data_IF_012961063343
#
_entry.id   IF_012961063343
#
_cell.length_a   1.000
_cell.length_b   1.000
_cell.length_c   1.000
_cell.angle_alpha   90.00
_cell.angle_beta   90.00
_cell.angle_gamma   90.00
#
_symmetry.space_group_name_H-M   'P 1'
#
loop_
_entity.id
_entity.type
_entity.pdbx_description
1 polymer ?
#
# COMPACT_ATOMS: atom_id res chain seq x y z
N UNK A 1 -14.93 9.10 8.20
CA UNK A 1 -13.89 9.82 8.88
C UNK A 1 -12.56 9.60 7.65
N UNK A 2 -11.55 10.62 7.53
CA UNK A 2 -10.44 10.20 6.92
C UNK A 2 -9.19 10.11 8.01
N UNK A 3 -8.32 8.87 7.70
CA UNK A 3 -7.27 8.55 8.37
C UNK A 3 -5.90 10.01 8.35
N UNK A 4 -5.97 10.34 9.35
CA UNK A 4 -4.58 11.58 9.36
C UNK A 4 -3.59 11.80 10.29
N UNK A 5 -2.35 11.70 9.79
CA UNK A 5 -0.83 11.08 9.98
C UNK A 5 -0.20 12.08 10.22
N UNK A 6 0.32 12.87 11.64
CA UNK A 6 0.47 14.06 12.00
C UNK A 6 2.29 13.99 12.41
N UNK A 7 3.33 14.05 12.01
CA UNK A 7 5.07 13.89 12.41
C UNK A 7 4.94 15.06 12.86
N UNK A 8 6.09 15.28 13.45
CA UNK A 8 7.29 16.41 13.84
C UNK A 8 8.65 15.94 13.97
N UNK A 9 9.23 16.05 13.26
CA UNK A 9 11.03 15.60 14.47
C UNK A 9 11.26 14.48 13.95
N UNK A 10 10.56 13.16 13.02
CA UNK A 10 11.15 12.00 12.91
C UNK A 10 11.70 11.25 11.86
N UNK A 11 13.17 10.95 12.31
CA UNK A 11 13.87 10.77 10.99
C UNK A 11 14.25 11.72 10.11
N UNK A 12 14.15 11.37 8.58
CA UNK A 12 14.48 12.13 8.08
C UNK A 12 13.19 13.79 7.60
N UNK A 13 11.90 13.14 8.39
CA UNK A 13 10.94 14.31 8.02
C UNK A 13 10.97 15.08 9.07
N UNK A 14 10.97 16.21 8.79
CA UNK A 14 11.04 17.75 10.22
C UNK A 14 9.62 17.48 10.10
N UNK A 15 8.18 17.78 9.03
CA UNK A 15 7.43 18.15 9.31
C UNK A 15 6.62 17.40 8.26
N UNK A 16 5.31 16.94 8.62
CA UNK A 16 3.96 15.97 7.55
C UNK A 16 2.52 16.55 8.67
N UNK A 17 1.75 16.71 7.71
CA UNK A 17 0.47 16.79 8.45
C UNK A 17 -0.32 15.95 6.68
N UNK A 18 -0.73 14.69 7.06
CA UNK A 18 -0.71 13.91 6.05
C UNK A 18 -2.36 13.20 6.04
N UNK A 19 -3.27 13.23 5.23
CA UNK A 19 -4.90 12.79 5.08
C UNK A 19 -4.62 12.14 4.43
N UNK A 20 -4.59 10.16 4.83
CA UNK A 20 -5.02 8.94 3.81
C UNK A 20 -5.91 8.73 3.11
N UNK A 21 -5.97 8.75 1.91
CA UNK A 21 -7.40 8.84 1.06
C UNK A 21 -7.53 7.29 0.72
N UNK A 22 -8.31 7.15 -0.38
CA UNK A 22 -8.52 6.45 -1.33
C UNK A 22 -6.99 6.00 -1.87
N UNK A 23 -6.76 6.77 -2.40
CA UNK A 23 -5.17 7.52 -3.37
C UNK A 23 -4.28 8.06 -2.84
N UNK A 24 -3.55 7.64 -2.15
CA UNK A 24 -2.41 8.64 -0.97
C UNK A 24 -0.60 8.60 -2.03
N UNK A 25 -0.05 8.89 -2.54
CA UNK A 25 1.10 9.29 -3.45
C UNK A 25 1.77 9.77 -2.68
N UNK A 26 2.98 9.37 -2.46
CA UNK A 26 4.54 10.20 -1.82
C UNK A 26 5.46 10.16 -2.78
N UNK A 27 5.95 11.41 -3.24
CA UNK A 27 6.79 11.64 -3.99
C UNK A 27 7.90 12.76 -3.25
N UNK A 28 9.19 12.54 -4.08
CA UNK A 28 10.68 13.25 -3.50
C UNK A 28 11.99 12.43 -3.95
N UNK A 29 12.72 13.15 -3.68
CA UNK A 29 14.11 12.83 -3.82
C UNK A 29 14.91 11.86 -2.99
N UNK A 30 15.59 10.77 -3.55
CA UNK A 30 15.75 9.70 -2.44
C UNK A 30 16.55 10.31 -0.70
N UNK A 31 15.78 9.35 0.14
CA UNK A 31 16.16 9.48 1.49
C UNK A 31 15.52 11.00 1.95
N UNK A 32 14.81 11.29 1.78
CA UNK A 32 14.03 12.28 2.40
C UNK A 32 12.68 11.51 3.05
N UNK A 33 12.51 10.52 3.26
CA UNK A 33 11.41 9.83 4.10
C UNK A 33 10.38 9.22 3.75
N UNK A 34 9.86 9.12 2.32
CA UNK A 34 8.79 8.77 2.08
C UNK A 34 8.62 7.00 2.05
N UNK A 35 9.72 6.42 2.58
CA UNK A 35 9.71 5.31 3.20
C UNK A 35 9.11 5.41 4.83
N UNK A 36 9.41 6.05 5.32
CA UNK A 36 9.44 6.78 6.66
C UNK A 36 8.01 6.74 7.15
N UNK A 37 7.50 7.18 6.15
CA UNK A 37 5.84 7.92 6.17
C UNK A 37 4.93 6.94 5.91
N UNK A 38 5.08 5.53 4.91
CA UNK A 38 4.67 4.32 4.45
C UNK A 38 4.56 3.57 5.98
N UNK A 39 5.91 3.59 6.38
CA UNK A 39 5.97 2.55 7.59
C UNK A 39 5.20 3.04 8.34
N UNK A 40 5.20 4.55 9.18
CA UNK A 40 4.32 5.06 10.27
C UNK A 40 3.06 4.45 9.79
N UNK A 41 2.65 4.81 8.82
CA UNK A 41 1.14 4.40 8.21
C UNK A 41 0.84 3.28 8.36
N UNK A 42 1.78 2.34 8.26
CA UNK A 42 1.52 0.78 8.74
C UNK A 42 1.44 0.27 9.36
N UNK A 43 2.22 0.65 10.38
CA UNK A 43 2.58 0.58 11.86
C UNK A 43 1.13 0.86 12.50
N UNK A 44 0.87 2.19 12.49
CA UNK A 44 -0.68 2.58 13.43
C UNK A 44 -1.51 1.92 12.95
N UNK A 45 -2.06 1.93 11.21
CA UNK A 45 -2.99 0.94 10.98
C UNK A 45 -3.23 -0.02 11.88
N UNK A 46 -1.96 -1.07 11.53
CA UNK A 46 -1.50 -2.53 12.32
C UNK A 46 -2.03 -2.44 13.52
N UNK A 47 -1.27 -1.52 14.32
CA UNK A 47 -1.75 -1.23 15.83
C UNK A 47 -3.51 -0.88 16.01
N UNK A 48 -4.19 -0.10 15.16
CA UNK A 48 -5.35 0.19 15.58
C UNK A 48 -6.21 -1.09 15.47
N UNK A 49 -6.02 -1.99 13.87
CA UNK A 49 -6.33 -3.32 13.88
C UNK A 49 -6.14 -4.20 14.84
N UNK A 50 -5.11 -4.13 15.32
CA UNK A 50 -4.76 -5.43 16.67
C UNK A 50 -5.66 -5.01 17.96
N UNK A 51 -5.93 -3.78 18.44
CA UNK A 51 -6.65 -3.50 19.43
C UNK A 51 -7.96 -4.06 19.43
N UNK A 52 -8.84 -3.28 18.53
CA UNK A 52 -10.17 -3.98 17.53
C UNK A 52 -10.12 -5.02 17.65
N UNK A 53 -9.41 -5.82 17.42
CA UNK A 53 -9.49 -7.66 17.44
C UNK A 53 -8.94 -8.27 18.89
N UNK A 54 -8.56 -7.38 19.94
CA UNK A 54 -7.94 -7.49 21.35
C UNK A 54 -6.78 -8.32 21.28
N UNK A 55 -5.94 -8.26 20.27
CA UNK A 55 -4.84 -8.93 19.62
C UNK A 55 -3.43 -8.61 20.92
N UNK A 56 -3.83 -7.54 20.62
CA UNK A 56 -2.69 -6.34 21.75
C UNK A 56 -3.85 -5.73 22.85
N UNK A 57 -2.98 -5.37 23.87
CA UNK A 57 -3.91 -4.45 24.85
C UNK A 57 -3.02 -3.04 25.07
N UNK A 58 -3.91 -2.06 25.57
CA UNK A 58 -3.46 -0.59 25.17
C UNK A 58 -1.84 -0.83 25.93
N UNK A 59 -2.22 -0.86 27.21
CA UNK A 59 -1.07 -1.35 28.27
C UNK A 59 0.34 -2.36 27.43
N UNK A 60 0.34 -3.05 26.51
CA UNK A 60 1.49 -3.18 25.59
C UNK A 60 2.20 -1.80 24.59
N UNK A 61 1.16 -1.09 24.67
CA UNK A 61 1.79 -0.46 23.82
C UNK A 61 2.25 0.99 24.27
N UNK A 62 1.64 1.60 25.53
CA UNK A 62 1.44 2.37 26.66
C UNK A 62 2.96 2.19 27.18
N UNK A 63 3.09 1.39 27.98
CA UNK A 63 4.30 0.72 28.68
C UNK A 63 5.30 1.23 28.48
N UNK A 64 6.63 1.50 29.00
CA UNK A 64 7.76 1.63 28.64
C UNK A 64 7.97 2.70 27.44
N UNK A 65 9.22 2.03 27.03
CA UNK A 65 9.94 2.76 25.57
C UNK A 65 8.63 2.73 24.22
N UNK A 66 8.23 3.24 23.41
CA UNK A 66 7.59 3.49 22.49
C UNK A 66 8.32 2.73 21.59
N UNK A 67 9.53 3.62 21.12
CA UNK A 67 10.87 2.83 19.93
C UNK A 67 10.99 1.73 20.12
N UNK A 68 11.52 0.98 21.42
CA UNK A 68 12.01 -0.02 21.52
C UNK A 68 10.88 -1.30 21.32
N UNK A 69 9.44 -1.16 21.02
CA UNK A 69 8.88 -2.08 20.57
C UNK A 69 8.77 -2.54 19.23
N UNK A 70 8.64 -4.76 19.43
CA UNK A 70 8.76 -5.06 17.90
C UNK A 70 7.84 -4.46 17.24
N UNK A 71 6.94 -3.70 17.00
CA UNK A 71 6.11 -2.85 15.66
C UNK A 71 6.79 -1.73 15.47
N UNK A 72 7.96 -1.36 16.21
CA UNK A 72 8.75 -0.73 15.53
C UNK A 72 9.91 -1.23 14.91
N UNK A 73 10.09 -2.25 15.47
CA UNK A 73 11.66 -3.19 15.24
C UNK A 73 11.04 -4.03 13.49
N UNK A 74 10.13 -4.19 13.78
CA UNK A 74 9.58 -4.80 12.17
C UNK A 74 9.63 -3.89 11.17
N UNK A 75 9.33 -2.83 11.22
CA UNK A 75 9.79 -1.61 10.32
C UNK A 75 11.17 -0.85 9.88
N UNK A 76 11.82 -1.49 11.28
CA UNK A 76 13.36 -0.59 11.47
C UNK A 76 12.99 0.50 11.34
N UNK A 77 12.33 1.76 12.20
CA UNK A 77 11.95 2.67 12.71
C UNK A 77 12.93 3.22 13.63
N UNK A 78 12.71 1.75 14.97
CA UNK A 78 13.51 2.42 16.12
C UNK A 78 14.05 3.58 16.41
N UNK A 79 15.07 4.13 15.52
CA UNK A 79 16.49 4.74 15.27
C UNK A 79 16.17 6.55 15.31
N UNK A 80 14.79 6.06 14.50
CA UNK A 80 14.18 7.62 13.85
C UNK A 80 13.59 8.52 14.90
N UNK A 81 13.37 8.13 16.34
CA UNK A 81 12.93 9.03 17.10
C UNK A 81 14.01 9.65 18.06
N UNK A 82 13.97 11.07 17.71
CA UNK A 82 14.22 12.39 18.18
C UNK A 82 13.69 12.72 19.59
N UNK A 83 14.87 13.71 20.50
CA UNK A 83 13.73 13.87 21.57
C UNK A 83 12.88 14.78 21.06
N UNK A 84 12.21 15.64 20.02
CA UNK A 84 11.08 16.60 19.73
C UNK A 84 10.40 16.13 18.82
N UNK A 85 10.63 14.45 18.81
CA UNK A 85 9.71 13.70 18.20
C UNK A 85 8.23 13.88 18.57
N UNK A 86 6.92 13.99 17.75
CA UNK A 86 5.66 14.03 17.97
C UNK A 86 5.51 13.03 16.85
N UNK A 87 4.79 12.35 16.81
CA UNK A 87 3.41 11.79 16.20
C UNK A 87 2.22 11.58 16.29
N UNK A 88 1.36 11.67 15.75
CA UNK A 88 -0.28 11.53 15.72
C UNK A 88 -0.73 10.96 14.84
N UNK A 89 -1.63 9.95 15.17
CA UNK A 89 -2.11 9.04 13.80
C UNK A 89 -3.57 9.31 14.27
N UNK A 90 -4.74 9.74 13.98
CA UNK A 90 -5.99 9.52 13.61
C UNK A 90 -6.64 9.16 13.15
N UNK A 91 -6.91 7.37 13.42
CA UNK A 91 -7.41 6.19 12.63
C UNK A 91 -9.28 6.33 13.02
N UNK A 92 -9.89 4.86 12.48
CA UNK A 92 -11.10 5.44 12.27
C UNK A 92 -11.60 4.96 14.02
N UNK A 93 -10.87 3.94 15.01
CA UNK A 93 -11.23 3.72 15.99
C UNK A 93 -10.40 4.16 17.21
N UNK A 94 -9.41 4.52 17.19
CA UNK A 94 -8.36 5.20 17.92
C UNK A 94 -7.44 5.99 17.16
N UNK A 95 -7.13 7.34 18.22
CA UNK A 95 -5.99 7.94 18.11
C UNK A 95 -4.83 7.89 19.00
N UNK A 96 -3.53 8.05 18.52
CA UNK A 96 -2.27 7.56 19.10
C UNK A 96 -1.69 8.90 18.72
N UNK A 97 -0.92 9.13 19.77
CA UNK A 97 -0.50 10.67 20.47
C UNK A 97 0.89 10.01 21.11
N UNK A 98 2.24 9.93 20.28
CA UNK A 98 3.65 10.42 21.17
C UNK A 98 4.19 11.22 20.88
N UNK A 99 4.46 11.57 22.21
CA UNK A 99 4.80 13.22 22.51
C UNK A 99 5.52 12.88 24.12
N UNK A 100 6.59 13.81 23.81
CA UNK A 100 7.59 13.64 25.05
C UNK A 100 8.10 12.10 25.56
N UNK A 101 8.15 11.66 24.62
CA UNK A 101 8.99 9.75 24.90
C UNK A 101 7.38 8.62 25.41
N UNK A 102 6.21 9.77 25.76
CA UNK A 102 5.36 8.20 25.84
C UNK A 102 4.00 8.03 24.61
N UNK A 103 3.57 7.40 24.44
CA UNK A 103 2.70 6.88 23.88
C UNK A 103 1.17 7.36 24.48
N UNK A 104 0.33 8.00 23.86
CA UNK A 104 -0.82 7.82 24.43
C UNK A 104 -1.90 7.57 23.49
N UNK A 105 -3.29 7.00 23.71
CA UNK A 105 -4.27 6.74 23.18
C UNK A 105 -5.58 6.77 23.38
N UNK A 106 -6.31 7.41 22.75
CA UNK A 106 -7.73 7.29 22.91
C UNK A 106 -8.44 6.35 22.19
N UNK A 107 -9.57 6.01 22.58
CA UNK A 107 -11.02 5.33 21.74
C UNK A 107 -11.91 6.68 20.72
N UNK A 108 -11.45 6.88 19.61
CA UNK A 108 -12.37 7.59 18.73
C UNK A 108 -14.30 7.62 18.54
N UNK A 109 -14.65 6.55 18.94
CA UNK A 109 -16.26 6.09 18.49
C UNK A 109 -16.07 4.85 17.26
N UNK A 110 -17.02 3.77 17.54
CA UNK A 110 -16.89 3.04 16.69
C UNK A 110 -17.88 2.20 17.26
N UNK A 111 -19.23 2.51 16.40
CA UNK A 111 -20.28 1.26 16.21
C UNK A 111 -20.10 0.41 15.14
N UNK A 112 -18.93 0.73 14.25
CA UNK A 112 -18.32 -0.17 12.95
C UNK A 112 -17.01 -1.02 13.71
N UNK A 113 -17.26 -2.16 13.16
CA UNK A 113 -15.48 -3.05 14.23
C UNK A 113 -14.98 -3.28 12.31
N UNK A 114 -15.31 -2.28 11.80
CA UNK A 114 -14.48 -3.37 10.65
C UNK A 114 -13.01 -2.62 10.23
N UNK A 115 -12.56 -3.87 10.21
CA UNK A 115 -11.04 -3.95 10.35
C UNK A 115 -10.05 -4.26 8.51
N UNK A 116 -9.37 -3.53 8.61
CA UNK A 116 -8.40 -3.98 7.01
C UNK A 116 -7.21 -5.28 6.80
N UNK A 117 -7.34 -5.73 6.08
CA UNK A 117 -5.98 -6.44 5.68
C UNK A 117 -4.76 -5.23 5.32
N UNK A 118 -4.13 -5.49 5.74
CA UNK A 118 -2.86 -4.27 5.52
C UNK A 118 -2.08 -5.14 4.82
N UNK A 119 -1.18 -4.76 3.67
CA UNK A 119 0.15 -5.21 3.22
C UNK A 119 0.86 -4.06 2.98
N UNK A 120 2.07 -3.96 3.37
CA UNK A 120 3.46 -3.51 3.18
C UNK A 120 4.53 -4.06 2.17
N UNK A 121 4.45 -3.59 0.87
CA UNK A 121 5.19 -4.18 0.09
C UNK A 121 6.57 -3.57 -0.32
N UNK A 122 7.89 -4.11 0.06
CA UNK A 122 8.82 -3.46 0.53
C UNK A 122 9.77 -3.13 -0.90
N UNK A 123 10.26 -2.13 -1.26
CA UNK A 123 11.11 -2.14 -2.34
C UNK A 123 12.45 -3.06 -2.50
N UNK A 124 12.74 -3.84 -1.76
CA UNK A 124 13.57 -5.03 -1.65
C UNK A 124 13.02 -6.24 -2.37
N UNK A 125 11.56 -6.06 -2.85
CA UNK A 125 10.43 -7.38 -2.95
C UNK A 125 11.29 -8.16 -4.24
N UNK A 126 12.23 -7.75 -4.69
CA UNK A 126 12.67 -8.84 -6.06
C UNK A 126 13.46 -9.27 -5.14
N UNK A 127 14.15 -9.31 -3.99
CA UNK A 127 14.85 -10.31 -3.21
C UNK A 127 14.11 -11.67 -3.44
N UNK A 128 13.03 -11.93 -3.08
CA UNK A 128 12.07 -12.67 -2.69
C UNK A 128 11.62 -13.70 -4.17
N UNK A 129 11.88 -13.12 -5.10
CA UNK A 129 11.90 -14.03 -6.29
C UNK A 129 13.31 -14.41 -7.30
N UNK A 130 14.03 -13.54 -6.73
CA UNK A 130 15.51 -13.78 -7.41
C UNK A 130 16.34 -15.13 -6.70
N UNK A 131 15.22 -15.53 -5.57
CA UNK A 131 15.80 -17.16 -5.00
C UNK A 131 15.07 -17.92 -5.30
N UNK A 132 14.71 -19.11 -5.57
CA UNK A 132 14.24 -20.46 -5.49
C UNK A 132 14.00 -20.61 -4.07
N UNK A 133 14.66 -20.21 -2.94
CA UNK A 133 14.13 -20.87 -1.82
C UNK A 133 14.74 -19.60 -0.89
N UNK A 134 13.49 -18.28 -0.90
CA UNK A 134 14.22 -17.34 -0.20
C UNK A 134 12.95 -17.24 1.27
N UNK A 135 12.95 -17.98 1.66
CA UNK A 135 12.85 -18.63 3.17
C UNK A 135 13.82 -19.30 3.44
N UNK A 136 14.82 -19.64 3.31
CA UNK A 136 16.37 -19.92 3.73
C UNK A 136 17.48 -18.75 3.80
N UNK A 137 16.64 -17.10 3.34
CA UNK A 137 17.59 -16.18 3.20
C UNK A 137 17.75 -16.07 4.76
N UNK A 138 18.87 -15.61 5.51
CA UNK A 138 19.23 -15.64 7.18
C UNK A 138 19.35 -13.90 6.99
N UNK A 139 18.60 -13.30 7.92
CA UNK A 139 19.05 -11.76 8.03
C UNK A 139 18.05 -10.63 6.97
N UNK A 140 16.95 -11.23 6.57
CA UNK A 140 15.85 -10.72 5.76
C UNK A 140 15.03 -9.80 7.00
N UNK A 141 14.80 -8.86 6.81
CA UNK A 141 13.68 -7.64 7.14
C UNK A 141 12.63 -8.67 8.07
N UNK A 142 11.69 -8.22 8.90
CA UNK A 142 10.83 -8.84 9.50
C UNK A 142 9.27 -8.35 8.22
N UNK A 143 9.55 -7.71 7.75
CA UNK A 143 8.55 -6.64 6.90
C UNK A 143 9.00 -7.27 5.43
N UNK A 144 9.72 -8.09 5.14
CA UNK A 144 10.39 -8.62 4.32
C UNK A 144 9.56 -10.14 4.15
N UNK A 145 10.07 -10.72 5.41
CA UNK A 145 9.32 -12.17 5.77
C UNK A 145 8.20 -12.00 5.31
N UNK A 146 6.99 -11.60 6.43
CA UNK A 146 6.04 -11.01 6.48
C UNK A 146 5.11 -11.25 4.94
N UNK A 147 6.03 -10.27 3.69
CA UNK A 147 5.20 -10.34 2.89
C UNK A 147 5.54 -11.50 2.12
N UNK A 148 7.21 -12.06 2.15
CA UNK A 148 6.94 -13.79 1.47
C UNK A 148 5.91 -14.59 2.08
N UNK A 149 5.04 -14.42 3.37
CA UNK A 149 3.76 -15.65 3.71
C UNK A 149 3.57 -15.31 2.84
N UNK A 150 3.00 -13.99 2.46
CA UNK A 150 1.57 -13.44 1.83
C UNK A 150 2.05 -13.78 0.23
N UNK A 151 3.16 -14.09 -0.16
CA UNK A 151 3.10 -14.13 -1.91
C UNK A 151 3.99 -16.15 -2.05
N UNK A 152 4.02 -16.42 -1.05
CA UNK A 152 3.91 -18.10 -1.29
C UNK A 152 2.75 -18.33 -0.95
N UNK A 153 1.55 -17.98 0.04
CA UNK A 153 0.40 -18.15 -0.38
C UNK A 153 -0.66 -17.85 -1.54
N UNK A 154 -0.03 -16.00 -2.32
CA UNK A 154 -0.63 -16.21 -3.31
C UNK A 154 -0.20 -17.06 -4.78
N UNK A 155 1.19 -17.50 -4.62
CA UNK A 155 1.14 -18.38 -5.36
C UNK A 155 0.68 -19.60 -5.56
N UNK A 156 0.53 -20.63 -4.36
CA UNK A 156 -0.24 -21.52 -4.36
C UNK A 156 -1.90 -21.63 -4.51
N UNK A 157 -2.12 -20.47 -4.48
CA UNK A 157 -3.40 -20.42 -4.46
C UNK A 157 -3.84 -19.60 -6.18
N UNK A 158 -3.14 -18.89 -6.77
CA UNK A 158 -3.46 -18.42 -8.05
C UNK A 158 -2.54 -19.36 -9.18
N UNK A 159 -1.97 -20.19 -9.04
CA UNK A 159 -1.22 -21.00 -9.57
C UNK A 159 -0.83 -20.75 -11.06
N UNK A 160 -1.65 -19.82 -11.87
CA UNK A 160 -1.50 -19.00 -13.03
C UNK A 160 -2.00 -17.94 -13.17
N UNK A 161 -1.63 -16.66 -13.64
CA UNK A 161 -1.45 -15.76 -13.63
C UNK A 161 -0.90 -15.09 -15.05
N UNK A 162 -1.65 -14.14 -15.39
CA UNK A 162 -1.50 -13.61 -16.34
C UNK A 162 -0.87 -11.99 -15.94
N UNK A 163 -0.18 -11.78 -16.22
CA UNK A 163 0.86 -10.33 -16.01
C UNK A 163 -0.03 -9.34 -16.78
N UNK A 164 -0.34 -8.20 -15.96
CA UNK A 164 -0.85 -7.26 -16.57
C UNK A 164 0.11 -6.19 -17.65
N UNK A 165 1.06 -6.81 -18.36
CA UNK A 165 1.53 -6.15 -19.73
C UNK A 165 1.54 -6.60 -20.62
N UNK A 166 0.73 -5.82 -21.52
CA UNK A 166 0.15 -5.69 -22.95
C UNK A 166 0.99 -5.75 -24.14
N UNK A 167 2.29 -4.88 -23.68
CA UNK A 167 3.17 -4.94 -24.95
C UNK A 167 3.95 -6.18 -24.98
N UNK A 168 4.08 -7.31 -23.95
CA UNK A 168 4.66 -8.41 -24.15
C UNK A 168 4.09 -9.40 -23.03
N UNK A 169 2.70 -9.85 -23.47
CA UNK A 169 2.06 -11.16 -22.76
C UNK A 169 2.73 -12.28 -22.23
N UNK A 170 3.05 -12.20 -20.92
CA UNK A 170 3.47 -13.47 -20.36
C UNK A 170 2.96 -13.64 -19.24
N UNK A 171 2.71 -15.11 -18.61
CA UNK A 171 1.77 -15.90 -17.85
C UNK A 171 3.14 -16.48 -16.67
N UNK A 172 2.42 -16.20 -15.48
CA UNK A 172 2.99 -16.87 -14.48
C UNK A 172 2.39 -17.96 -14.34
N UNK A 173 3.13 -19.35 -13.89
CA UNK A 173 2.72 -20.56 -13.65
C UNK A 173 3.65 -21.29 -12.29
N UNK A 174 2.64 -21.56 -11.42
CA UNK A 174 3.67 -22.39 -9.84
C UNK A 174 3.33 -23.38 -10.34
N UNK A 175 4.64 -23.93 -10.81
CA UNK A 175 4.38 -26.03 -10.37
C UNK A 175 4.44 -26.31 -8.67
N UNK A 176 3.57 -26.28 -8.28
CA UNK A 176 3.02 -27.15 -6.65
C UNK A 176 3.87 -27.92 -6.29
N UNK A 177 4.22 -29.36 -6.97
CA UNK A 177 4.77 -30.65 -6.96
C UNK A 177 6.22 -30.15 -6.72
N UNK A 178 7.08 -29.48 -7.62
CA UNK A 178 8.57 -28.97 -7.67
C UNK A 178 8.63 -27.80 -6.93
N UNK A 179 7.60 -27.14 -6.93
CA UNK A 179 7.77 -25.26 -6.01
C UNK A 179 8.44 -24.84 -6.75
N UNK A 180 8.88 -24.81 -8.80
CA UNK A 180 9.13 -24.00 -9.10
C UNK A 180 8.13 -22.66 -9.73
N UNK A 181 8.45 -21.48 -10.11
CA UNK A 181 7.69 -20.27 -10.74
C UNK A 181 8.32 -20.00 -11.65
N UNK A 182 7.44 -20.21 -12.84
CA UNK A 182 7.84 -19.95 -14.51
C UNK A 182 6.82 -18.86 -14.94
N UNK A 183 7.50 -18.67 -15.91
CA UNK A 183 7.42 -17.31 -16.78
C UNK A 183 7.11 -17.86 -18.03
N UNK A 184 6.08 -18.00 -18.99
CA UNK A 184 5.42 -18.10 -20.20
C UNK A 184 5.70 -16.92 -21.19
N UNK A 185 6.09 -17.34 -22.09
CA UNK A 185 6.16 -15.63 -23.06
C UNK A 185 5.61 -16.40 -24.51
N UNK A 186 6.08 -15.76 -25.32
CA UNK A 186 5.36 -16.07 -26.68
C UNK A 186 6.22 -17.26 -27.42
N UNK A 187 7.97 -17.11 -26.99
CA UNK A 187 8.58 -18.24 -27.77
C UNK A 187 9.94 -18.36 -26.02
N UNK A 188 9.50 -18.41 -25.16
CA UNK A 188 10.36 -18.46 -23.76
C UNK A 188 9.61 -18.95 -22.89
N UNK A 189 10.23 -20.24 -22.21
CA UNK A 189 9.76 -20.64 -20.65
C UNK A 189 10.99 -20.71 -19.82
N UNK A 190 10.74 -19.73 -19.02
CA UNK A 190 12.24 -19.57 -17.60
C UNK A 190 11.49 -19.28 -16.38
N UNK A 191 12.45 -20.13 -15.83
CA UNK A 191 11.97 -19.82 -14.10
C UNK A 191 12.24 -18.18 -13.92
N UNK A 192 11.37 -17.82 -12.83
CA UNK A 192 11.34 -16.34 -12.37
C UNK A 192 12.66 -16.12 -11.52
N UNK A 193 13.30 -16.90 -10.85
CA UNK A 193 14.48 -16.52 -10.57
C UNK A 193 15.95 -16.69 -11.84
N UNK A 194 15.84 -16.87 -12.94
CA UNK A 194 16.35 -16.58 -13.56
C UNK A 194 16.09 -15.31 -14.96
N UNK A 195 14.70 -14.50 -14.29
CA UNK A 195 13.94 -13.36 -15.05
C UNK A 195 15.09 -12.19 -14.75
N UNK A 196 14.63 -11.09 -15.39
CA UNK A 196 15.04 -9.70 -15.67
C UNK A 196 15.20 -9.06 -14.27
N UNK A 197 14.81 -8.63 -13.62
CA UNK A 197 14.64 -7.86 -12.48
C UNK A 197 13.36 -7.07 -12.69
N UNK A 198 13.19 -6.94 -13.57
CA UNK A 198 11.55 -6.32 -13.64
C UNK A 198 10.54 -7.11 -13.30
N UNK A 199 10.67 -8.60 -13.94
CA UNK A 199 9.43 -9.37 -13.76
C UNK A 199 9.88 -9.51 -12.06
N UNK A 200 11.33 -10.33 -11.69
CA UNK A 200 11.13 -10.58 -10.02
C UNK A 200 10.26 -9.53 -9.20
N UNK A 201 10.68 -8.14 -9.40
CA UNK A 201 10.09 -7.05 -9.05
C UNK A 201 8.22 -7.23 -8.83
N UNK A 202 7.92 -6.75 -10.16
CA UNK A 202 6.30 -6.86 -10.89
C UNK A 202 5.82 -8.07 -10.34
N UNK A 203 6.45 -9.46 -10.42
CA UNK A 203 5.26 -10.65 -10.37
C UNK A 203 5.04 -10.75 -8.74
N UNK A 204 5.43 -10.59 -7.65
CA UNK A 204 5.44 -10.64 -6.34
C UNK A 204 4.20 -9.31 -5.78
N UNK A 205 4.67 -8.16 -6.56
CA UNK A 205 3.35 -7.30 -6.11
C UNK A 205 2.15 -7.61 -6.89
N UNK A 206 2.03 -8.01 -8.06
CA UNK A 206 0.96 -8.20 -8.82
C UNK A 206 0.01 -9.46 -8.27
N UNK A 207 0.77 -10.53 -7.67
CA UNK A 207 -0.12 -11.63 -6.86
C UNK A 207 -0.19 -11.78 -5.77
N UNK A 208 0.36 -10.61 -4.76
CA UNK A 208 -0.63 -10.55 -3.71
C UNK A 208 -1.10 -9.45 -3.67
N UNK A 209 -1.35 -8.42 -4.52
CA UNK A 209 -2.04 -7.43 -4.76
C UNK A 209 -3.66 -8.28 -5.06
N UNK A 210 -3.69 -9.17 -6.49
CA UNK A 210 -4.53 -9.97 -6.32
C UNK A 210 -5.13 -10.63 -5.51
N UNK A 211 -4.31 -12.00 -4.81
CA UNK A 211 -4.57 -12.51 -3.95
C UNK A 211 -5.22 -11.70 -2.77
N UNK A 212 -5.14 -10.78 -2.25
CA UNK A 212 -5.80 -10.19 -1.09
C UNK A 212 -6.67 -9.71 -1.35
N UNK A 213 -6.95 -9.01 -2.28
CA UNK A 213 -8.30 -8.47 -2.84
C UNK A 213 -9.46 -9.23 -3.46
N UNK A 214 -8.75 -10.61 -3.65
CA UNK A 214 -10.06 -11.79 -4.10
C UNK A 214 -10.34 -12.05 -2.82
N UNK A 215 -9.11 -12.84 -2.12
CA UNK A 215 -9.56 -12.97 -0.36
C UNK A 215 -10.68 -12.01 0.17
N UNK A 216 -10.61 -10.97 0.16
CA UNK A 216 -11.50 -9.67 0.93
C UNK A 216 -13.28 -9.90 -0.10
N UNK A 217 -13.13 -9.83 -1.28
CA UNK A 217 -14.19 -9.46 -1.75
C UNK A 217 -14.91 -11.11 -1.90
N UNK A 218 -14.28 -12.16 -2.07
CA UNK A 218 -14.96 -13.51 -2.10
C UNK A 218 -15.28 -13.65 -0.83
N UNK A 219 -14.47 -13.25 0.36
CA UNK A 219 -14.80 -13.50 2.14
C UNK A 219 -14.39 -14.77 2.12
N UNK A 220 -13.19 -15.18 1.70
CA UNK A 220 -13.16 -16.50 1.32
C UNK A 220 -11.72 -16.62 2.91
N UNK A 221 -11.88 -17.26 3.40
CA UNK A 221 -11.56 -17.82 4.86
C UNK A 221 -10.28 -16.55 5.45
N UNK A 222 -10.70 -15.73 6.20
CA UNK A 222 -10.24 -15.30 7.19
C UNK A 222 -9.26 -15.92 7.52
N UNK A 223 -7.86 -15.52 7.11
CA UNK A 223 -6.42 -15.89 7.66
C UNK A 223 -6.24 -15.61 9.56
N UNK A 224 -7.10 -16.39 10.30
CA UNK A 224 -6.85 -16.09 11.62
C UNK A 224 -5.77 -17.22 11.59
N UNK A 225 -4.87 -16.25 12.83
CA UNK A 225 -3.60 -17.05 13.46
C UNK A 225 -4.55 -18.18 13.99
N UNK A 226 -4.00 -19.33 14.78
CA UNK A 226 -4.57 -20.03 16.05
C UNK A 226 -4.67 -19.65 17.54
N UNK A 227 -4.08 -18.60 17.51
CA UNK A 227 -4.58 -17.24 18.78
C UNK A 227 -5.55 -17.09 18.23
N UNK A 228 -5.86 -15.91 17.47
CA UNK A 228 -7.21 -15.58 16.95
C UNK A 228 -8.23 -16.41 16.91
N UNK A 229 -8.43 -17.50 16.14
CA UNK A 229 -9.28 -19.05 16.21
C UNK A 229 -9.83 -19.55 17.42
N UNK A 230 -8.51 -19.20 18.04
CA UNK A 230 -8.88 -20.16 19.69
C UNK A 230 -9.46 -18.71 20.58
N UNK A 231 -9.59 -17.61 20.34
CA UNK A 231 -10.21 -16.43 20.97
C UNK A 231 -11.55 -16.46 20.38
N UNK A 232 -11.85 -16.52 18.68
CA UNK A 232 -12.61 -16.45 18.26
C UNK A 232 -13.77 -17.48 18.89
N UNK A 233 -13.12 -18.55 19.33
CA UNK A 233 -14.13 -19.32 19.54
C UNK A 233 -14.43 -19.66 20.69
N UNK A 234 -13.51 -18.61 22.01
CA UNK A 234 -14.28 -18.60 23.48
C UNK A 234 -15.63 -17.11 22.98
N UNK A 235 -15.01 -15.98 22.86
CA UNK A 235 -15.84 -15.61 22.28
C UNK A 235 -17.00 -15.78 21.92
N UNK A 236 -17.50 -16.61 20.78
CA UNK A 236 -18.79 -17.20 20.46
C UNK A 236 -19.56 -18.11 21.35
N UNK A 237 -18.69 -18.82 21.92
CA UNK A 237 -19.11 -19.90 23.37
C UNK A 237 -19.50 -18.84 24.36
N UNK A 238 -19.23 -18.00 24.45
CA UNK A 238 -19.03 -16.24 25.60
C UNK A 238 -20.69 -16.02 25.12
N UNK A 239 -21.33 -15.78 23.87
CA UNK A 239 -22.27 -15.02 23.56
C UNK A 239 -23.29 -16.11 23.54
N UNK A 240 -23.12 -17.23 22.64
CA UNK A 240 -24.21 -18.63 22.86
C UNK A 240 -24.49 -18.96 24.31
N UNK A 241 -23.81 -18.62 25.34
CA UNK A 241 -24.20 -19.27 26.66
C UNK A 241 -24.96 -18.15 27.57
N UNK A 242 -24.43 -17.08 26.93
CA UNK A 242 -25.36 -15.47 27.91
C UNK A 242 -27.23 -15.88 27.91
N UNK A 243 -28.15 -15.80 28.43
CA UNK A 243 -29.43 -15.88 28.61
C UNK A 243 -29.72 -14.36 27.75
N UNK A 244 -29.82 -14.16 26.60
CA UNK A 244 -29.62 -13.32 25.74
C UNK A 244 -30.64 -13.38 24.71
N UNK A 245 -31.96 -12.70 24.18
CA UNK A 245 -32.79 -13.10 22.70
C UNK A 245 -31.87 -13.24 22.15
N UNK A 246 -32.38 -13.78 20.93
CA UNK A 246 -31.95 -14.51 19.89
C UNK A 246 -31.42 -13.30 18.96
N UNK A 247 -32.33 -12.01 18.70
CA UNK A 247 -31.68 -11.29 17.63
C UNK A 247 -30.93 -10.42 17.88
N UNK A 248 -30.41 -10.18 20.02
CA UNK A 248 -29.47 -10.10 20.46
C UNK A 248 -27.77 -10.28 19.91
N UNK A 249 -28.48 -12.03 20.25
CA UNK A 249 -27.01 -12.97 20.38
C UNK A 249 -26.87 -13.01 18.43
N UNK A 250 -27.69 -12.78 17.55
CA UNK A 250 -27.25 -12.48 16.21
C UNK A 250 -26.52 -11.01 15.86
N UNK A 251 -27.18 -10.34 16.74
CA UNK A 251 -26.25 -9.16 16.40
C UNK A 251 -25.03 -8.87 16.52
N UNK A 252 -24.88 -10.16 18.07
CA UNK A 252 -23.55 -9.75 18.96
C UNK A 252 -22.44 -10.65 17.81
N UNK A 253 -22.78 -11.67 17.41
CA UNK A 253 -22.43 -12.47 16.68
C UNK A 253 -22.06 -12.07 14.96
N UNK A 254 -22.58 -11.07 14.56
CA UNK A 254 -22.59 -10.30 13.45
C UNK A 254 -21.33 -9.34 13.53
N UNK A 255 -21.65 -8.58 14.91
CA UNK A 255 -20.19 -7.66 14.91
C UNK A 255 -18.92 -8.29 15.71
N UNK A 256 -19.03 -9.63 15.88
CA UNK A 256 -17.72 -10.39 16.36
C UNK A 256 -17.63 -10.66 14.95
N UNK A 257 -18.28 -11.30 14.18
CA UNK A 257 -17.67 -11.52 12.29
C UNK A 257 -16.75 -10.28 11.66
N UNK A 258 -17.91 -9.25 11.47
CA UNK A 258 -17.04 -8.33 11.35
C UNK A 258 -15.54 -7.21 11.97
N UNK A 259 -15.37 -7.70 13.23
CA UNK A 259 -13.80 -7.76 13.90
C UNK A 259 -12.91 -8.66 13.49
N UNK A 260 -13.10 -10.03 13.06
CA UNK A 260 -12.85 -11.05 12.89
C UNK A 260 -12.25 -11.07 11.28
N UNK A 261 -13.04 -10.64 10.96
CA UNK A 261 -13.19 -10.44 9.28
C UNK A 261 -12.73 -9.40 8.59
N UNK A 262 -11.88 -8.84 7.57
CA UNK A 262 -11.42 -8.46 6.62
C UNK A 262 -12.25 -7.56 6.06
N UNK A 263 -12.78 -6.52 6.05
CA UNK A 263 -13.70 -5.95 5.33
C UNK A 263 -13.25 -4.89 4.34
N UNK A 264 -12.08 -4.71 4.05
CA UNK A 264 -10.82 -3.94 3.03
C UNK A 264 -9.61 -4.04 2.77
N UNK A 265 -9.18 -3.43 1.87
CA UNK A 265 -7.76 -3.70 2.07
C UNK A 265 -6.73 -2.48 1.79
N UNK A 266 -5.96 -2.56 2.10
CA UNK A 266 -4.62 -1.48 2.39
C UNK A 266 -3.38 -1.67 1.81
N UNK A 267 -3.01 -1.38 0.54
CA UNK A 267 -1.84 -1.83 -0.11
C UNK A 267 -0.80 -0.52 0.14
N UNK A 268 0.24 -1.05 0.60
CA UNK A 268 1.26 -0.20 1.38
C UNK A 268 2.50 -0.24 0.10
N UNK A 269 2.51 0.14 -0.78
CA UNK A 269 3.93 -0.59 -1.88
C UNK A 269 4.74 0.84 -1.82
N UNK A 270 5.89 0.44 -1.75
CA UNK A 270 7.15 1.07 -1.82
C UNK A 270 8.08 0.93 -3.55
N UNK A 271 8.14 2.45 -4.03
CA UNK A 271 8.88 2.49 -5.32
C UNK A 271 8.10 1.42 -6.12
N UNK A 272 6.68 1.76 -7.03
CA UNK A 272 6.17 0.99 -7.19
C UNK A 272 6.57 1.10 -9.18
N UNK A 273 7.50 1.66 -9.45
CA UNK A 273 8.04 1.74 -10.74
C UNK A 273 9.36 0.82 -10.63
N UNK A 274 10.03 0.28 -9.77
CA UNK A 274 11.28 -0.21 -9.52
C UNK A 274 11.54 -1.44 -10.27
N UNK A 275 12.78 -1.43 -10.92
CA UNK A 275 13.32 -1.82 -12.14
C UNK A 275 12.02 -1.83 -13.31
N UNK A 276 11.18 -0.93 -13.45
CA UNK A 276 10.27 -0.76 -14.82
C UNK A 276 10.47 -0.22 -15.64
N UNK A 277 10.32 -0.53 -16.93
CA UNK A 277 10.22 0.93 -18.45
C UNK A 277 9.11 1.71 -18.22
N UNK A 278 9.07 3.02 -18.05
CA UNK A 278 7.62 3.75 -18.30
C UNK A 278 6.58 2.82 -18.74
N UNK A 279 6.38 2.47 -19.73
CA UNK A 279 5.49 1.96 -20.29
C UNK A 279 4.74 0.22 -19.15
N UNK A 280 5.64 -0.47 -18.56
CA UNK A 280 5.29 -0.97 -17.91
C UNK A 280 4.73 -0.53 -16.05
N UNK A 281 5.85 0.46 -16.12
CA UNK A 281 5.28 1.33 -14.80
C UNK A 281 3.67 1.95 -14.83
N UNK A 282 3.48 2.53 -16.16
CA UNK A 282 1.60 2.38 -16.72
C UNK A 282 0.97 1.28 -16.10
N UNK A 283 1.29 0.27 -16.73
CA UNK A 283 0.59 -1.10 -17.05
C UNK A 283 0.27 -1.28 -15.15
N UNK A 284 1.54 -1.04 -14.64
CA UNK A 284 1.43 -1.96 -13.27
C UNK A 284 0.42 -0.84 -11.94
N UNK A 285 0.92 0.34 -12.15
CA UNK A 285 -0.42 1.37 -11.60
C UNK A 285 -1.71 1.07 -12.12
N UNK A 286 -1.94 1.45 -13.63
CA UNK A 286 -2.83 1.06 -13.66
C UNK A 286 -3.62 0.12 -13.27
N UNK A 287 -3.43 -1.44 -12.88
CA UNK A 287 -3.37 -2.46 -12.34
C UNK A 287 -3.83 -2.71 -11.00
N UNK A 288 -2.60 -2.13 -9.98
CA UNK A 288 -2.98 -1.19 -8.88
C UNK A 288 -4.42 -0.75 -8.52
N UNK A 289 -4.27 0.44 -9.63
CA UNK A 289 -5.26 1.08 -9.26
C UNK A 289 -6.93 0.43 -9.47
N UNK A 290 -7.03 -0.26 -10.49
CA UNK A 290 -8.30 -1.06 -10.69
C UNK A 290 -8.05 -2.08 -9.90
N UNK A 291 -7.15 -3.25 -8.98
CA UNK A 291 -7.17 -4.13 -7.65
C UNK A 291 -8.26 -3.03 -6.53
N UNK A 292 -7.09 -1.80 -6.26
CA UNK A 292 -8.10 -0.46 -5.28
C UNK A 292 -9.70 -0.26 -5.50
N UNK A 293 -10.02 -0.03 -6.66
CA UNK A 293 -11.38 0.37 -7.29
C UNK A 293 -12.09 -0.89 -6.77
N UNK A 294 -11.91 -2.28 -6.63
CA UNK A 294 -12.91 -3.21 -6.38
C UNK A 294 -14.07 -3.12 -5.35
N UNK A 295 -13.06 -2.40 -4.30
CA UNK A 295 -14.30 -2.25 -3.32
C UNK A 295 -13.82 -0.76 -2.90
N UNK A 296 -14.98 -0.36 -2.48
CA UNK A 296 -14.99 1.15 -2.15
C UNK A 296 -13.85 1.52 -0.67
N UNK A 297 -13.77 0.84 0.35
CA UNK A 297 -13.17 0.95 1.60
C UNK A 297 -11.30 0.73 0.86
N UNK A 298 -11.27 -0.03 -0.14
CA UNK A 298 -9.18 0.08 -0.18
C UNK A 298 -9.04 1.13 -0.20
N UNK A 299 -7.72 1.19 -0.11
CA UNK A 299 -6.62 1.87 -0.15
C UNK A 299 -5.36 1.59 -0.47
N UNK A 300 -4.97 2.16 -1.39
CA UNK A 300 -3.78 2.53 -1.92
C UNK A 300 -2.44 3.54 -1.89
N UNK A 301 -1.68 3.06 -1.07
CA UNK A 301 -0.87 4.19 -1.14
C UNK A 301 0.90 3.31 -1.70
N UNK A 302 1.30 4.28 -2.31
CA UNK A 302 2.46 4.16 -3.01
C UNK A 302 3.85 5.72 -2.54
N UNK A 303 4.67 5.05 -2.77
CA UNK A 303 6.02 6.13 -2.94
C UNK A 303 6.98 5.51 -4.06
N UNK A 304 7.38 7.31 -4.51
CA UNK A 304 7.94 6.65 -5.83
C UNK A 304 8.59 8.04 -6.22
N UNK A 305 9.79 7.17 -7.20
CA UNK A 305 10.26 8.27 -7.62
C UNK A 305 10.17 8.84 -9.17
N UNK A 306 9.79 7.81 -9.77
CA UNK A 306 9.53 8.24 -11.37
C UNK A 306 8.23 9.28 -11.55
N UNK A 307 8.57 10.57 -12.20
CA UNK A 307 7.63 11.14 -12.71
C UNK A 307 6.82 10.69 -13.88
N UNK A 308 6.95 9.99 -14.31
CA UNK A 308 5.81 8.81 -15.44
C UNK A 308 5.32 8.20 -14.63
N UNK A 309 4.62 8.28 -12.99
CA UNK A 309 4.21 7.52 -12.04
C UNK A 309 2.70 9.01 -11.93
N UNK A 310 3.37 10.05 -11.82
CA UNK A 310 2.30 11.35 -11.54
C UNK A 310 1.44 11.31 -12.97
N UNK A 311 2.43 11.52 -14.21
CA UNK A 311 1.63 11.93 -15.43
C UNK A 311 0.53 10.71 -15.74
N UNK A 312 0.55 9.39 -15.35
CA UNK A 312 0.03 8.36 -15.44
C UNK A 312 -1.14 8.38 -14.08
N UNK A 313 -1.03 8.91 -12.95
CA UNK A 313 -2.24 9.88 -12.28
C UNK A 313 -3.21 10.62 -12.65
N UNK A 314 -1.86 11.82 -13.52
CA UNK A 314 -2.98 12.99 -14.15
C UNK A 314 -4.00 12.48 -15.63
N UNK A 315 -3.11 11.33 -15.93
CA UNK A 315 -4.56 10.55 -17.32
C UNK A 315 -5.32 10.10 -16.93
N UNK A 316 -5.28 9.25 -15.83
CA UNK A 316 -6.43 7.99 -14.89
C UNK A 316 -7.50 9.30 -14.58
N UNK A 317 -7.13 10.87 -13.78
CA UNK A 317 -7.74 11.18 -12.84
C UNK A 317 -8.62 12.42 -14.46
N UNK A 318 -7.74 12.54 -15.34
CA UNK A 318 -8.65 13.34 -16.63
C UNK A 318 -9.52 12.29 -17.00
N UNK A 319 -9.15 10.63 -17.51
CA UNK A 319 -9.93 9.95 -17.75
C UNK A 319 -11.48 9.75 -17.17
N UNK A 320 -11.42 9.98 -15.81
CA UNK A 320 -12.63 9.58 -15.12
C UNK A 320 -13.18 11.13 -15.12
N UNK A 321 -12.80 12.43 -14.92
CA UNK A 321 -13.54 13.63 -15.63
C UNK A 321 -14.21 13.74 -16.87
N UNK A 322 -13.34 13.58 -17.95
CA UNK A 322 -13.92 13.43 -19.15
C UNK A 322 -15.14 11.89 -19.13
N UNK A 323 -15.28 10.34 -18.51
CA UNK A 323 -15.96 10.03 -18.30
C UNK A 323 -17.56 10.38 -17.50
N UNK A 324 -17.08 10.80 -16.40
CA UNK A 324 -18.11 11.80 -15.52
C UNK A 324 -18.78 12.61 -16.10
N UNK A 325 -18.38 13.38 -17.07
CA UNK A 325 -19.23 14.26 -17.76
C UNK A 325 -19.59 14.04 -18.86
N UNK A 326 -19.37 13.08 -19.18
CA UNK A 326 -20.45 12.49 -20.69
C UNK A 326 -21.82 12.46 -20.16
N UNK A 327 -22.67 12.32 -21.64
CA UNK A 327 -23.62 11.99 -21.19
C UNK A 327 -23.82 10.21 -22.13
N UNK A 328 -22.42 10.25 -22.98
CA UNK A 328 -22.37 8.76 -24.15
C UNK A 328 -21.27 7.98 -22.90
N UNK A 329 -21.63 7.59 -21.93
CA UNK A 329 -20.38 6.87 -20.80
C UNK A 329 -19.54 5.81 -21.47
N UNK A 330 -20.54 5.00 -22.22
CA UNK A 330 -20.17 3.68 -22.73
C UNK A 330 -18.98 4.21 -24.16
N UNK A 331 -19.82 4.91 -24.89
CA UNK A 331 -18.58 5.29 -25.75
C UNK A 331 -17.48 5.58 -25.75
N UNK A 332 -17.34 6.66 -24.48
CA UNK A 332 -15.83 7.91 -24.30
C UNK A 332 -15.33 6.32 -23.50
N UNK A 333 -15.81 5.84 -22.66
CA UNK A 333 -14.58 4.43 -22.51
C UNK A 333 -14.21 3.58 -23.11
N UNK A 334 -14.95 3.61 -23.98
CA UNK A 334 -14.50 2.49 -25.52
C UNK A 334 -13.46 3.39 -26.21
N UNK A 335 -13.54 4.34 -26.27
CA UNK A 335 -12.46 5.85 -26.99
C UNK A 335 -11.09 5.41 -26.26
N UNK A 336 -10.99 5.73 -24.83
CA UNK A 336 -10.10 6.18 -23.98
C UNK A 336 -9.79 4.59 -23.42
N UNK A 337 -10.18 3.55 -23.97
CA UNK A 337 -9.64 2.18 -23.32
C UNK A 337 -8.25 1.69 -23.35
N UNK A 338 -7.57 2.49 -24.79
CA UNK A 338 -5.90 2.28 -24.98
C UNK A 338 -5.21 3.18 -24.14
N UNK A 339 -6.05 4.19 -23.75
CA UNK A 339 -5.26 5.38 -23.14
C UNK A 339 -5.31 4.95 -21.36
N UNK A 340 -6.30 4.92 -20.85
CA UNK A 340 -6.62 4.67 -19.52
C UNK A 340 -7.87 3.07 -19.35
N UNK A 341 -7.98 2.51 -19.23
CA UNK A 341 -9.16 1.38 -19.16
C UNK A 341 -9.73 2.17 -17.60
N UNK A 342 -11.08 2.11 -17.71
CA UNK A 342 -12.37 2.33 -17.02
C UNK A 342 -11.77 1.95 -15.84
N UNK A 343 -11.74 0.81 -15.07
CA UNK A 343 -11.38 0.39 -13.80
C UNK A 343 -10.24 0.93 -13.41
N UNK A 344 -8.80 1.85 -14.14
CA UNK A 344 -8.33 2.71 -13.51
C UNK A 344 -8.52 4.23 -13.30
N UNK A 345 -9.95 4.15 -13.35
CA UNK A 345 -10.23 5.97 -13.31
C UNK A 345 -10.06 6.24 -11.75
N UNK A 346 -9.81 7.34 -11.77
CA UNK A 346 -9.45 7.64 -10.53
C UNK A 346 -9.98 9.49 -10.11
N UNK A 347 -11.18 9.31 -9.35
CA UNK A 347 -11.71 10.89 -8.88
C UNK A 347 -11.07 11.55 -8.06
N UNK A 348 -10.80 12.92 -8.77
CA UNK A 348 -9.99 14.12 -8.17
C UNK A 348 -9.92 14.09 -6.68
N UNK A 349 -10.91 14.21 -6.38
CA UNK A 349 -11.27 13.93 -4.74
C UNK A 349 -10.89 13.16 -3.47
N UNK A 350 -10.90 12.10 -4.31
CA UNK A 350 -10.28 10.33 -3.77
C UNK A 350 -8.70 10.18 -4.08
N UNK A 351 -7.91 11.49 -4.90
CA UNK A 351 -6.46 11.29 -5.06
C UNK A 351 -5.53 12.69 -4.15
N UNK A 352 -4.70 11.90 -3.24
CA UNK A 352 -3.95 12.69 -2.57
C UNK A 352 -2.21 12.87 -2.92
N UNK A 353 -1.43 13.56 -3.52
CA UNK A 353 -0.09 13.62 -3.79
C UNK A 353 0.57 14.42 -2.70
N UNK A 354 1.07 13.66 -2.03
CA UNK A 354 1.82 14.85 -1.41
C UNK A 354 3.79 14.91 -1.79
N UNK A 355 4.42 15.66 -1.60
CA UNK A 355 5.71 15.82 -1.98
C UNK A 355 6.48 16.24 -0.97
N UNK A 356 7.52 16.02 -0.80
CA UNK A 356 8.63 15.76 0.71
C UNK A 356 9.82 16.65 -0.17
N UNK A 357 10.01 17.75 0.84
CA UNK A 357 11.18 18.31 0.20
C UNK A 357 12.86 18.26 0.42
N UNK A 358 13.61 18.50 0.54
CA UNK A 358 15.23 18.15 1.03
C UNK A 358 14.98 18.75 2.50
N UNK A 359 14.45 19.58 2.92
CA UNK A 359 13.82 19.44 4.32
C UNK A 359 13.67 18.79 4.82
N UNK A 360 13.10 18.01 4.46
CA UNK A 360 12.31 17.03 5.06
C UNK A 360 10.68 17.56 5.45
N UNK A 361 9.62 18.30 4.65
CA UNK A 361 8.78 18.78 4.80
C UNK A 361 8.11 18.10 4.03
N UNK A 362 6.56 17.48 4.64
CA UNK A 362 5.91 17.47 3.56
C UNK A 362 4.90 17.96 3.15
N UNK A 363 4.47 18.36 1.92
CA UNK A 363 3.27 19.10 1.25
C UNK A 363 2.45 18.10 0.51
N UNK A 364 1.31 18.82 0.42
CA UNK A 364 0.04 18.49 -0.56
C UNK A 364 0.53 19.36 -1.85
N UNK A 365 0.78 18.13 -2.90
CA UNK A 365 0.88 18.82 -3.87
C UNK A 365 -0.94 19.41 -4.75
N UNK A 366 -1.01 20.55 -4.93
CA UNK A 366 -1.70 21.36 -5.52
C UNK A 366 -2.93 20.92 -6.79
N UNK A 367 -4.00 20.82 -6.48
CA UNK A 367 -4.27 20.54 -8.01
C UNK A 367 -4.88 21.94 -8.89
N UNK A 368 -4.96 21.14 -9.87
CA UNK A 368 -4.85 23.03 -10.73
C UNK A 368 -5.96 22.44 -11.65
N UNK A 369 -7.15 23.09 -11.91
CA UNK A 369 -8.04 22.81 -12.57
C UNK A 369 -8.72 21.24 -12.60
N UNK A 370 -8.76 20.57 -11.70
CA UNK A 370 -8.96 19.37 -11.29
C UNK A 370 -7.63 17.87 -11.57
N UNK A 371 -6.67 18.35 -11.63
CA UNK A 371 -5.52 17.56 -12.20
C UNK A 371 -4.81 18.17 -11.41
N UNK A 372 -3.61 16.63 -10.92
CA UNK A 372 -2.41 17.06 -10.25
C UNK A 372 -1.42 18.02 -10.53
N UNK A 373 -1.03 19.06 -9.94
CA UNK A 373 0.20 19.96 -10.28
C UNK A 373 1.00 19.58 -11.07
N UNK A 374 1.77 19.59 -12.71
CA UNK A 374 2.78 19.43 -13.08
C UNK A 374 3.85 20.19 -12.14
N UNK A 375 3.93 21.07 -11.86
CA UNK A 375 5.16 22.17 -10.22
C UNK A 375 5.24 21.09 -9.27
N UNK A 376 6.07 19.70 -9.98
CA UNK A 376 6.52 19.14 -8.76
C UNK A 376 8.22 18.90 -8.61
N UNK A 377 8.92 18.25 -7.74
CA UNK A 377 10.25 18.12 -7.73
C UNK A 377 10.32 17.47 -9.14
N UNK A 378 9.78 16.01 -8.98
CA UNK A 378 10.02 15.14 -10.22
C UNK A 378 10.56 15.83 -11.87
N UNK A 379 8.95 16.61 -12.28
CA UNK A 379 9.28 17.40 -13.56
C UNK A 379 10.20 18.23 -13.29
N UNK A 380 10.36 19.23 -11.95
CA UNK A 380 11.19 20.17 -12.27
C UNK A 380 12.80 19.69 -12.57
N UNK A 381 12.99 18.82 -12.04
CA UNK A 381 14.61 17.65 -12.07
C UNK A 381 14.49 17.51 -13.53
N UNK A 382 13.49 16.96 -14.09
CA UNK A 382 13.71 17.05 -15.71
C UNK A 382 13.88 18.65 -16.18
N UNK A 383 13.06 19.26 -16.26
CA UNK A 383 13.16 20.46 -16.79
C UNK A 383 14.56 21.25 -16.64
N UNK A 384 15.18 21.16 -15.09
CA UNK A 384 16.76 21.14 -15.03
C UNK A 384 17.45 20.87 -16.22
N UNK A 385 17.75 19.70 -16.27
CA UNK A 385 18.63 18.28 -17.00
C UNK A 385 18.73 19.37 -18.41
N UNK A 386 17.37 19.83 -19.55
CA UNK A 386 16.87 20.56 -20.33
C UNK A 386 17.73 21.87 -19.96
N UNK A 387 17.90 22.71 -19.23
CA UNK A 387 18.24 24.33 -18.60
C UNK A 387 19.80 23.48 -19.16
N UNK A 388 20.26 23.01 -18.54
CA UNK A 388 21.94 22.85 -18.17
C UNK A 388 22.28 21.92 -19.96
N UNK A 389 21.67 22.13 -20.26
CA UNK A 389 22.00 21.47 -21.95
C UNK A 389 22.00 22.91 -22.54
N UNK A 390 21.33 23.79 -22.60
CA UNK A 390 20.96 24.83 -23.19
C UNK A 390 21.98 25.47 -22.88
N UNK A 391 22.49 25.76 -21.44
CA UNK A 391 23.55 26.50 -21.46
C UNK A 391 25.39 25.84 -22.08
N UNK A 392 24.83 24.47 -22.03
CA UNK A 392 26.13 23.65 -22.83
C UNK A 392 26.44 24.57 -24.03
N UNK A 393 25.04 24.63 -24.93
CA UNK A 393 24.84 25.22 -26.40
C UNK A 393 25.19 26.85 -26.27
N UNK A 394 24.81 27.61 -25.10
CA UNK A 394 25.44 28.79 -24.81
C UNK A 394 27.09 28.49 -24.91
N UNK A 395 27.35 28.11 -24.23
CA UNK A 395 29.07 27.48 -24.61
C UNK A 395 30.04 27.42 -25.55
N UNK A 396 29.11 26.59 -26.40
CA UNK A 396 29.40 26.22 -27.63
C UNK A 396 29.46 27.42 -28.36
N UNK A 397 29.02 27.97 -28.51
CA UNK A 397 28.88 29.61 -29.54
C UNK A 397 29.68 30.55 -29.10
N UNK A 398 30.25 30.90 -27.60
CA UNK A 398 31.05 31.46 -27.18
C UNK A 398 32.99 30.89 -28.07
#
# INVERSE_FOLDING_TARGET
MTTRLIIKDFGPISSADVEIGKFTVVIGTQGTGKSSLAKLFSMFSWLEKSLVRHNITESQITRGKFENKKFCEFHRISSYFHEGTYLKYQGKHYTFEYRNKKMELSFTNGVDFTVPKIEYIPAERNILSASEKPGALKGLPENLLAFLDDYEMAKGKLKEFNLPLSSRPVSFEYDQLNKISWLNGSNFRIRVSESSSGYQSLLPLCLVSKYLTDLIIEKKDTQLTNEEKQKLRKEVESIMSKDLSEDVKDAMLSNLSQRYGYSYFINIVEEVEQNLFPTSQKEILYYLIAQCNRLDGNRLFLTTHSPYIVDYLTLAVKASSIYNASNTKEEVARAMKDIVCKDAYIDADRLNIYQITEEGEVMLLPMRGGLPSDSNYLNMSLAQTNDMFNDLLDVEEM
#
